data_IF_375132058313
#
_entry.id   IF_375132058313
#
_cell.length_a   1.000
_cell.length_b   1.000
_cell.length_c   1.000
_cell.angle_alpha   90.00
_cell.angle_beta   90.00
_cell.angle_gamma   90.00
#
_symmetry.space_group_name_H-M   'P 1'
#
loop_
_entity.id
_entity.type
_entity.pdbx_description
1 polymer ?
#
# COMPACT_ATOMS: atom_id res chain seq x y z
N UNK A 1 19.23 -24.34 -0.10
CA UNK A 1 18.21 -25.26 0.16
C UNK A 1 17.51 -24.68 -0.76
N UNK A 2 16.82 -24.07 -1.62
CA UNK A 2 15.89 -24.19 -3.14
C UNK A 2 16.41 -25.74 -3.79
N UNK A 3 17.57 -25.19 -4.22
CA UNK A 3 18.11 -26.66 -5.52
C UNK A 3 17.85 -27.98 -4.28
N UNK A 4 17.90 -28.44 -3.36
CA UNK A 4 17.52 -29.12 -2.46
C UNK A 4 16.51 -29.70 -2.02
N UNK A 5 15.24 -28.23 -1.92
CA UNK A 5 14.12 -28.90 -2.15
C UNK A 5 13.72 -29.41 -3.33
N UNK A 6 14.07 -28.64 -4.67
CA UNK A 6 13.89 -29.18 -5.93
C UNK A 6 14.72 -30.45 -6.49
N UNK A 7 15.50 -31.18 -5.77
CA UNK A 7 16.82 -32.10 -5.98
C UNK A 7 15.87 -33.37 -5.37
N UNK A 8 15.07 -33.04 -4.30
CA UNK A 8 14.63 -34.64 -3.29
C UNK A 8 12.98 -34.01 -3.09
N UNK A 9 12.61 -33.29 -3.09
CA UNK A 9 10.56 -33.32 -3.63
C UNK A 9 10.38 -32.95 -4.78
N UNK A 10 10.22 -33.84 -5.49
CA UNK A 10 9.65 -34.35 -6.70
C UNK A 10 8.26 -34.00 -7.30
N UNK A 11 7.43 -33.72 -6.10
CA UNK A 11 6.12 -32.94 -6.17
C UNK A 11 5.99 -31.48 -5.85
N UNK A 12 7.56 -30.79 -5.71
CA UNK A 12 7.35 -29.08 -5.30
C UNK A 12 8.45 -28.45 -5.98
N UNK A 13 8.25 -27.83 -6.57
CA UNK A 13 9.18 -26.50 -7.41
C UNK A 13 8.99 -25.03 -6.87
N UNK A 14 10.28 -25.07 -6.37
CA UNK A 14 10.96 -23.94 -5.05
C UNK A 14 11.55 -22.93 -6.18
N UNK A 15 11.65 -21.48 -6.18
CA UNK A 15 12.41 -20.36 -6.33
C UNK A 15 12.74 -19.86 -5.80
N UNK A 16 13.96 -18.39 -5.85
CA UNK A 16 14.35 -17.55 -4.74
C UNK A 16 14.02 -16.40 -5.50
N UNK A 17 13.21 -15.34 -4.98
CA UNK A 17 13.58 -13.60 -5.47
C UNK A 17 14.28 -12.79 -4.71
N UNK A 18 13.68 -11.52 -5.03
CA UNK A 18 13.90 -10.48 -4.05
C UNK A 18 12.97 -10.23 -3.74
N UNK A 19 12.41 -9.27 -2.66
CA UNK A 19 10.75 -9.34 -2.44
C UNK A 19 10.62 -8.08 -2.93
N UNK A 20 11.22 -7.25 -3.49
CA UNK A 20 10.81 -6.24 -4.12
C UNK A 20 10.57 -6.66 -5.43
N UNK A 21 11.45 -7.12 -6.45
CA UNK A 21 11.02 -8.06 -7.57
C UNK A 21 9.66 -8.49 -7.41
N UNK A 22 9.63 -9.40 -6.66
CA UNK A 22 8.35 -10.25 -6.21
C UNK A 22 7.30 -9.34 -6.03
N UNK A 23 7.02 -8.21 -4.98
CA UNK A 23 5.83 -7.40 -5.17
C UNK A 23 5.67 -6.34 -6.16
N UNK A 24 6.38 -6.53 -6.66
CA UNK A 24 6.58 -5.34 -8.20
C UNK A 24 6.13 -6.18 -9.27
N UNK A 25 6.52 -7.39 -9.34
CA UNK A 25 6.49 -8.16 -10.77
C UNK A 25 6.33 -9.51 -10.51
N UNK A 26 5.50 -10.18 -9.68
CA UNK A 26 5.03 -11.50 -9.79
C UNK A 26 3.80 -11.65 -10.10
N UNK A 27 3.86 -12.85 -10.94
CA UNK A 27 2.70 -12.96 -11.87
C UNK A 27 2.21 -14.41 -11.00
N UNK A 28 0.80 -15.18 -10.93
CA UNK A 28 0.48 -15.96 -10.75
C UNK A 28 1.67 -17.11 -11.08
N UNK A 29 2.00 -17.35 -10.20
CA UNK A 29 3.28 -18.25 -10.02
C UNK A 29 3.28 -20.03 -10.43
N UNK A 30 4.31 -20.06 -11.29
CA UNK A 30 3.81 -21.72 -11.79
C UNK A 30 4.66 -22.29 -10.76
N UNK A 31 4.93 -21.87 -9.86
CA UNK A 31 6.12 -22.57 -8.76
C UNK A 31 5.24 -22.46 -7.46
N UNK A 32 5.49 -23.64 -6.72
CA UNK A 32 4.54 -23.89 -5.70
C UNK A 32 5.25 -23.51 -4.16
N UNK A 33 6.66 -23.34 -4.46
CA UNK A 33 7.14 -22.26 -3.23
C UNK A 33 8.12 -21.35 -3.83
N UNK A 34 7.97 -19.97 -3.16
CA UNK A 34 8.96 -18.89 -3.71
C UNK A 34 9.26 -18.39 -2.15
N UNK A 35 10.59 -18.21 -2.30
CA UNK A 35 11.47 -17.95 -1.39
C UNK A 35 11.83 -16.10 -1.64
N UNK A 36 11.69 -15.64 -0.91
CA UNK A 36 11.98 -14.20 -0.96
C UNK A 36 12.77 -13.79 -0.36
N UNK A 37 14.04 -13.23 -0.37
CA UNK A 37 15.21 -12.45 0.29
C UNK A 37 14.65 -10.88 0.42
N UNK A 38 14.92 -10.11 1.56
CA UNK A 38 14.39 -8.48 1.49
C UNK A 38 15.34 -8.21 2.84
N UNK A 39 15.61 -6.91 3.21
CA UNK A 39 16.30 -6.37 4.29
C UNK A 39 15.79 -6.30 5.21
N UNK A 40 16.02 -6.02 6.71
CA UNK A 40 15.17 -5.56 8.04
C UNK A 40 13.82 -4.98 8.03
N UNK A 41 14.33 -3.89 6.93
CA UNK A 41 12.96 -2.91 6.64
C UNK A 41 12.41 -3.11 5.85
N UNK A 42 11.99 -4.36 5.41
CA UNK A 42 11.37 -5.08 4.24
C UNK A 42 9.50 -5.01 4.46
N UNK A 43 9.32 -5.14 5.55
CA UNK A 43 8.00 -4.55 6.74
C UNK A 43 7.96 -3.55 6.87
N UNK A 44 7.02 -2.67 6.45
CA UNK A 44 7.14 -1.21 6.96
C UNK A 44 5.93 -0.99 7.09
N UNK A 45 4.86 0.19 7.63
CA UNK A 45 3.93 0.77 7.51
C UNK A 45 3.10 -0.10 5.88
N UNK A 46 4.14 1.08 4.63
CA UNK A 46 3.88 1.43 3.61
C UNK A 46 3.34 -0.12 2.50
N UNK A 47 4.58 -0.92 3.30
CA UNK A 47 4.29 -2.35 2.90
C UNK A 47 4.01 -3.68 3.50
N UNK A 48 3.28 -3.36 4.62
CA UNK A 48 2.77 -4.11 5.55
C UNK A 48 1.52 -4.69 4.75
N UNK A 49 0.61 -4.04 3.98
CA UNK A 49 -0.52 -4.43 3.22
C UNK A 49 -0.42 -5.20 2.17
N UNK A 50 0.88 -5.21 1.21
CA UNK A 50 1.34 -5.94 -0.12
C UNK A 50 2.04 -7.04 0.48
N UNK A 51 2.71 -7.13 1.66
CA UNK A 51 3.31 -8.41 2.49
C UNK A 51 2.54 -9.10 3.12
N UNK A 52 1.09 -8.91 3.89
CA UNK A 52 0.43 -9.69 4.40
C UNK A 52 -0.66 -9.92 3.57
N UNK A 53 -0.77 -9.92 2.58
CA UNK A 53 -1.90 -10.13 1.47
C UNK A 53 -0.87 -11.06 0.78
N UNK A 54 0.53 -10.97 -0.07
CA UNK A 54 0.86 -11.84 -0.35
C UNK A 54 2.28 -12.85 -0.17
N UNK A 55 2.52 -13.08 1.36
CA UNK A 55 3.68 -13.39 1.73
C UNK A 55 2.91 -14.54 2.73
N UNK A 56 2.79 -15.63 2.66
CA UNK A 56 2.62 -16.58 3.99
C UNK A 56 2.62 -16.57 5.07
N UNK A 57 4.15 -16.47 5.33
CA UNK A 57 5.38 -16.46 6.13
C UNK A 57 6.58 -15.68 6.08
N UNK A 58 6.69 -14.84 7.60
CA UNK A 58 8.50 -14.09 7.06
C UNK A 58 8.97 -14.50 8.20
N UNK A 59 10.25 -15.53 7.91
CA UNK A 59 10.88 -15.94 8.71
C UNK A 59 12.15 -14.74 9.05
N UNK A 60 12.09 -14.67 10.20
CA UNK A 60 13.31 -13.77 10.98
C UNK A 60 14.45 -14.38 11.11
N UNK A 61 15.55 -13.90 10.43
CA UNK A 61 16.95 -14.08 10.89
C UNK A 61 17.79 -14.41 11.99
N UNK A 62 18.14 -14.80 12.40
CA UNK A 62 18.98 -14.64 14.12
C UNK A 62 19.62 -13.10 14.35
N UNK A 63 20.33 -12.87 13.46
CA UNK A 63 21.01 -11.34 13.60
C UNK A 63 20.08 -10.40 14.05
N UNK A 64 18.73 -11.02 13.40
CA UNK A 64 17.92 -9.47 13.39
C UNK A 64 16.43 -9.46 14.14
N UNK A 65 16.20 -10.69 15.18
CA UNK A 65 15.23 -11.28 15.89
C UNK A 65 14.86 -10.30 16.89
N UNK A 66 15.65 -9.32 17.12
CA UNK A 66 15.07 -8.21 18.02
C UNK A 66 14.33 -7.99 17.17
N UNK A 67 13.52 -7.55 16.26
CA UNK A 67 12.81 -6.80 15.23
C UNK A 67 11.24 -7.92 15.40
N UNK A 68 11.45 -9.09 15.69
CA UNK A 68 10.36 -9.85 15.72
C UNK A 68 9.23 -9.77 16.19
N UNK A 69 9.39 -8.70 17.53
CA UNK A 69 7.81 -7.91 18.08
C UNK A 69 7.01 -6.63 16.92
N UNK A 70 8.10 -5.98 16.79
CA UNK A 70 7.97 -4.98 15.82
C UNK A 70 7.22 -5.47 14.34
N UNK A 71 7.79 -6.42 14.06
CA UNK A 71 7.21 -6.99 12.80
C UNK A 71 5.80 -7.57 12.89
N UNK A 72 5.85 -8.82 14.23
CA UNK A 72 4.21 -8.91 14.36
C UNK A 72 3.23 -7.92 14.78
N UNK A 73 3.65 -6.84 15.48
CA UNK A 73 2.52 -5.60 15.46
C UNK A 73 2.42 -5.01 13.79
N UNK A 74 2.69 -5.20 13.32
CA UNK A 74 2.42 -4.18 11.44
C UNK A 74 1.71 -5.47 10.84
N UNK A 75 1.82 -6.83 11.20
CA UNK A 75 1.17 -7.63 10.52
C UNK A 75 0.36 -8.21 10.95
N UNK A 76 -0.18 -8.13 12.23
CA UNK A 76 -1.09 -8.60 13.39
C UNK A 76 -2.29 -8.66 12.64
N UNK A 77 -2.61 -7.98 11.85
CA UNK A 77 -3.85 -7.59 11.24
C UNK A 77 -3.87 -8.86 9.75
N UNK A 78 -3.31 -9.32 9.93
CA UNK A 78 -2.93 -10.47 8.40
C UNK A 78 -2.72 -11.69 8.42
N UNK A 79 -2.78 -12.32 7.66
CA UNK A 79 -2.48 -13.72 7.90
C UNK A 79 -1.35 -14.61 8.06
N UNK A 80 -0.14 -13.42 7.54
CA UNK A 80 0.99 -13.45 7.57
C UNK A 80 1.61 -13.53 8.96
N UNK A 81 2.34 -15.40 9.08
CA UNK A 81 3.09 -15.69 10.29
C UNK A 81 4.13 -15.11 10.14
N UNK A 82 4.77 -14.32 11.35
CA UNK A 82 6.33 -14.02 11.43
C UNK A 82 6.64 -14.77 12.57
N UNK A 83 8.00 -15.28 12.24
CA UNK A 83 8.84 -16.64 13.35
C UNK A 83 10.10 -15.85 13.05
N UNK A 84 10.86 -16.52 14.27
CA UNK A 84 12.44 -16.78 13.95
C UNK A 84 12.84 -17.81 13.52
N UNK A 85 13.80 -17.81 12.10
CA UNK A 85 14.30 -18.47 11.57
C UNK A 85 14.71 -19.97 12.77
N UNK A 86 14.65 -20.83 12.88
CA UNK A 86 15.75 -21.83 13.87
C UNK A 86 17.40 -22.02 13.17
N UNK A 87 18.09 -21.53 14.33
CA UNK A 87 19.58 -21.35 14.11
C UNK A 87 20.49 -22.05 13.53
N UNK A 88 19.85 -23.65 13.75
CA UNK A 88 20.35 -24.91 12.91
C UNK A 88 20.16 -24.45 11.54
N UNK A 89 19.23 -24.47 11.02
CA UNK A 89 18.86 -24.36 9.77
C UNK A 89 19.36 -23.00 8.86
N UNK A 90 19.55 -21.99 10.02
CA UNK A 90 20.06 -20.50 9.25
C UNK A 90 21.93 -21.08 8.91
N UNK A 91 22.25 -21.77 10.00
CA UNK A 91 23.45 -22.30 9.77
C UNK A 91 24.16 -23.71 8.94
N UNK A 92 23.02 -24.16 8.78
CA UNK A 92 23.09 -24.64 7.92
C UNK A 92 23.39 -24.99 6.24
N UNK A 93 25.17 -25.73 5.92
CA UNK A 93 25.49 -25.46 5.04
C UNK A 93 25.30 -26.71 4.04
N UNK A 94 24.75 -27.76 4.46
CA UNK A 94 24.18 -28.85 3.51
C UNK A 94 22.81 -28.54 2.83
N UNK A 95 22.83 -28.23 1.73
CA UNK A 95 21.72 -27.84 0.82
C UNK A 95 20.19 -28.94 0.84
N UNK A 96 20.56 -30.09 1.30
CA UNK A 96 19.56 -31.32 1.04
C UNK A 96 18.84 -31.44 2.73
N UNK A 97 19.94 -31.25 3.65
CA UNK A 97 19.13 -31.49 4.83
C UNK A 97 18.46 -30.19 5.41
N UNK A 98 19.11 -28.83 5.18
CA UNK A 98 18.48 -27.77 4.95
C UNK A 98 17.35 -27.81 4.13
N UNK A 99 17.11 -28.34 3.35
CA UNK A 99 15.92 -28.43 2.41
C UNK A 99 14.64 -28.98 3.08
N UNK A 100 14.89 -30.31 3.20
CA UNK A 100 13.93 -31.05 4.60
C UNK A 100 13.71 -30.10 5.68
N UNK A 101 14.68 -29.75 6.20
CA UNK A 101 14.07 -29.13 7.81
C UNK A 101 13.58 -27.73 7.35
N UNK A 102 13.34 -26.88 6.15
CA UNK A 102 12.94 -25.79 5.98
C UNK A 102 11.60 -26.39 5.51
N UNK A 103 10.91 -27.13 4.72
CA UNK A 103 9.89 -28.21 4.40
C UNK A 103 8.52 -28.53 5.56
N UNK A 104 9.79 -29.02 6.34
CA UNK A 104 8.51 -29.54 8.13
C UNK A 104 8.53 -28.08 8.74
N UNK A 105 9.55 -26.72 8.55
CA UNK A 105 8.54 -25.34 9.27
C UNK A 105 7.65 -25.18 8.32
N UNK A 106 7.55 -25.41 7.13
CA UNK A 106 6.56 -24.68 6.13
C UNK A 106 5.43 -25.52 5.87
N UNK A 107 5.38 -26.74 6.45
CA UNK A 107 3.92 -27.53 6.84
C UNK A 107 3.05 -27.27 7.54
N UNK A 108 4.27 -26.81 8.81
CA UNK A 108 3.40 -25.86 10.41
C UNK A 108 3.20 -24.79 9.98
N UNK A 109 3.59 -24.37 9.32
CA UNK A 109 3.66 -22.28 9.05
C UNK A 109 1.59 -22.69 8.75
N UNK A 110 2.02 -23.59 7.28
CA UNK A 110 0.56 -23.59 6.37
C UNK A 110 -0.48 -24.30 7.49
N UNK A 111 -0.31 -24.76 8.07
CA UNK A 111 -1.50 -25.28 9.51
C UNK A 111 -1.58 -24.00 10.81
N UNK A 112 -0.53 -23.37 11.05
CA UNK A 112 -1.04 -22.02 11.88
C UNK A 112 -1.73 -21.19 11.07
N UNK A 113 -1.39 -21.06 9.71
CA UNK A 113 -2.13 -19.86 9.17
C UNK A 113 -3.51 -20.28 8.63
N UNK A 114 -4.07 -21.64 8.57
CA UNK A 114 -5.52 -21.93 8.39
C UNK A 114 -6.20 -21.63 9.66
N UNK A 115 -5.47 -21.74 10.80
CA UNK A 115 -5.99 -21.38 12.08
C UNK A 115 -6.64 -19.50 12.22
N UNK A 116 -5.64 -19.06 11.61
CA UNK A 116 -6.39 -17.58 12.03
C UNK A 116 -6.51 -16.40 10.77
N UNK A 117 -7.83 -16.90 10.10
CA UNK A 117 -8.41 -16.26 8.67
C UNK A 117 -9.40 -15.42 9.60
N UNK A 118 -9.02 -14.44 10.08
CA UNK A 118 -9.81 -13.92 10.73
C UNK A 118 -9.93 -12.61 9.26
N UNK A 119 -11.65 -11.81 9.42
CA UNK A 119 -11.71 -11.08 8.49
C UNK A 119 -10.68 -9.61 7.92
N UNK A 120 -10.60 -9.38 7.10
CA UNK A 120 -9.87 -7.81 6.60
C UNK A 120 -9.88 -6.55 7.04
N UNK A 121 -9.40 -5.92 7.84
CA UNK A 121 -10.19 -4.42 8.62
C UNK A 121 -10.62 -3.42 7.11
N UNK A 122 -11.88 -3.82 6.72
CA UNK A 122 -12.76 -2.82 6.11
C UNK A 122 -12.30 -1.33 6.52
N UNK A 123 -11.95 -0.31 5.53
CA UNK A 123 -11.71 1.06 5.39
C UNK A 123 -12.69 1.88 6.04
N UNK A 124 -13.91 0.91 6.24
CA UNK A 124 -15.47 1.82 7.46
C UNK A 124 -15.22 1.79 8.91
N UNK A 125 -14.41 2.37 9.56
CA UNK A 125 -14.26 2.73 10.93
C UNK A 125 -13.69 4.56 11.02
N UNK A 126 -15.07 5.10 11.38
CA UNK A 126 -15.05 6.70 11.60
C UNK A 126 -13.45 7.69 11.46
N UNK A 127 -13.35 7.82 10.29
CA UNK A 127 -11.86 8.32 9.74
C UNK A 127 -11.93 9.45 8.92
N UNK A 128 -10.95 10.78 9.75
CA UNK A 128 -10.81 11.63 9.05
C UNK A 128 -10.78 11.65 7.58
N UNK A 129 -10.82 12.58 7.02
CA UNK A 129 -10.19 12.77 5.58
C UNK A 129 -8.57 13.23 5.24
N UNK A 130 -8.46 11.96 4.39
CA UNK A 130 -7.23 12.77 3.81
C UNK A 130 -7.00 12.85 2.12
N UNK A 131 -6.61 13.98 2.38
CA UNK A 131 -6.71 14.81 0.70
C UNK A 131 -5.28 15.33 0.21
N UNK A 132 -4.71 14.59 -0.85
CA UNK A 132 -3.45 14.97 -1.38
C UNK A 132 -3.53 16.22 -2.38
N UNK A 133 -2.80 16.91 -2.14
CA UNK A 133 -2.76 18.81 -2.84
C UNK A 133 -1.39 18.72 -3.52
N UNK A 134 -1.80 18.76 -5.05
CA UNK A 134 -0.94 19.07 -5.67
C UNK A 134 -1.09 21.00 -6.49
N UNK A 135 -0.21 21.11 -6.80
CA UNK A 135 0.25 22.85 -7.16
C UNK A 135 -0.06 23.75 -6.29
N UNK A 136 -0.29 23.06 -4.90
CA UNK A 136 0.33 24.38 -3.78
C UNK A 136 0.62 24.06 -2.67
N UNK A 137 1.13 24.88 -1.62
CA UNK A 137 2.23 24.63 -0.46
C UNK A 137 1.17 24.91 0.98
N UNK A 138 1.47 24.11 1.78
CA UNK A 138 0.96 24.36 3.41
C UNK A 138 1.78 25.65 3.76
N UNK A 139 2.62 26.61 2.92
CA UNK A 139 3.06 27.75 3.64
C UNK A 139 2.57 29.00 2.21
N UNK A 140 1.80 28.55 1.49
CA UNK A 140 0.69 29.98 1.11
C UNK A 140 -0.07 30.55 1.83
N UNK A 141 0.03 31.86 1.23
CA UNK A 141 -0.70 33.02 2.22
C UNK A 141 -1.97 32.10 2.27
N UNK A 142 -2.76 32.34 1.07
CA UNK A 142 -3.94 32.19 0.47
C UNK A 142 -4.72 31.02 1.38
N UNK A 143 -3.69 29.88 1.59
CA UNK A 143 -4.06 28.50 1.56
C UNK A 143 -3.99 28.76 3.48
N UNK A 144 -3.16 29.24 4.22
CA UNK A 144 -3.13 29.44 5.49
C UNK A 144 -4.57 30.37 6.40
N UNK A 145 -4.59 31.18 5.15
CA UNK A 145 -5.92 32.25 5.55
C UNK A 145 -7.48 31.28 5.33
N UNK A 146 -7.32 30.62 4.64
CA UNK A 146 -8.55 29.06 4.33
C UNK A 146 -8.44 28.35 5.31
N UNK A 147 -7.20 27.44 5.35
CA UNK A 147 -7.21 26.60 6.45
C UNK A 147 -7.93 27.43 8.01
N UNK A 148 -7.44 28.93 8.38
CA UNK A 148 -7.73 29.52 9.52
C UNK A 148 -9.60 29.66 9.63
N UNK A 149 -9.96 29.88 8.29
CA UNK A 149 -11.54 29.85 8.20
C UNK A 149 -11.93 28.91 8.40
N UNK A 150 -11.46 27.42 7.91
CA UNK A 150 -12.32 26.74 8.55
C UNK A 150 -12.06 26.01 9.89
N UNK A 151 -11.01 26.56 10.23
CA UNK A 151 -10.91 26.10 11.89
C UNK A 151 -12.10 27.30 12.32
N UNK A 152 -12.31 28.12 12.18
CA UNK A 152 -13.27 28.89 12.86
C UNK A 152 -14.45 28.52 12.55
N UNK A 153 -14.81 27.41 11.82
CA UNK A 153 -16.47 26.74 11.04
C UNK A 153 -16.41 25.24 11.90
N UNK A 154 -15.34 25.02 12.91
CA UNK A 154 -15.34 24.33 13.46
C UNK A 154 -14.41 22.82 12.75
N UNK A 155 -13.59 23.29 11.71
CA UNK A 155 -13.13 22.35 10.70
C UNK A 155 -11.84 22.46 11.28
N UNK A 156 -11.36 21.29 11.55
CA UNK A 156 -9.97 21.10 12.04
C UNK A 156 -8.79 20.17 11.25
N UNK A 157 -8.10 21.39 11.01
CA UNK A 157 -7.28 21.02 9.49
C UNK A 157 -5.92 20.84 9.81
N UNK A 158 -5.29 19.38 9.71
CA UNK A 158 -3.78 19.41 9.94
C UNK A 158 -3.54 19.60 8.41
N UNK A 159 -2.38 20.08 8.33
CA UNK A 159 -1.30 20.40 6.97
C UNK A 159 -0.20 19.58 7.09
N UNK A 160 0.40 18.77 6.58
CA UNK A 160 1.56 17.78 6.34
C UNK A 160 2.19 18.11 5.00
N UNK A 161 3.62 16.98 4.96
CA UNK A 161 4.01 16.85 3.54
C UNK A 161 3.35 15.80 3.41
N UNK A 162 3.51 15.31 2.03
CA UNK A 162 3.16 13.89 1.97
C UNK A 162 4.56 13.16 1.81
N UNK A 163 3.86 11.66 2.38
CA UNK A 163 4.94 10.98 2.09
C UNK A 163 4.71 9.86 2.31
N UNK A 164 5.23 8.52 1.43
CA UNK A 164 4.18 7.62 1.82
C UNK A 164 4.22 6.27 2.77
N UNK A 165 4.97 6.88 3.44
CA UNK A 165 5.17 6.43 4.89
C UNK A 165 4.70 7.22 6.19
N UNK A 166 4.51 8.27 5.95
CA UNK A 166 3.49 9.55 6.86
C UNK A 166 2.26 8.82 6.44
N UNK A 167 1.61 8.51 5.55
CA UNK A 167 0.66 8.16 5.22
C UNK A 167 -0.04 6.54 6.17
N UNK A 168 0.78 5.76 6.04
CA UNK A 168 0.57 4.73 6.90
C UNK A 168 1.07 4.53 7.77
N UNK A 169 2.19 5.35 8.51
CA UNK A 169 2.71 5.53 9.93
C UNK A 169 2.60 7.28 10.55
N UNK A 170 1.22 7.00 10.86
CA UNK A 170 0.65 8.45 11.39
C UNK A 170 -0.36 8.07 12.38
N UNK A 171 0.91 8.87 13.97
CA UNK A 171 0.34 9.52 14.67
C UNK A 171 0.27 11.05 15.23
N UNK A 172 -1.13 11.09 14.68
CA UNK A 172 -1.79 12.95 15.24
C UNK A 172 -1.40 13.05 16.74
N UNK A 173 -0.47 14.46 17.15
CA UNK A 173 -0.65 14.28 18.52
C UNK A 173 -2.40 15.50 18.88
N UNK A 174 -2.71 15.77 17.79
CA UNK A 174 -4.09 16.38 18.40
C UNK A 174 -5.23 15.61 17.04
N UNK A 175 -6.23 15.27 17.26
CA UNK A 175 -7.64 15.10 16.76
C UNK A 175 -7.35 16.38 15.52
N UNK A 176 -7.99 15.82 14.08
CA UNK A 176 -8.10 16.59 13.21
C UNK A 176 -9.96 15.88 12.42
N UNK A 177 -10.44 16.78 11.63
CA UNK A 177 -11.28 15.75 10.44
C UNK A 177 -10.86 15.84 9.19
N UNK A 178 -10.04 17.07 8.64
CA UNK A 178 -9.07 16.50 7.80
C UNK A 178 -7.70 17.12 7.51
N UNK A 179 -7.05 16.29 6.72
CA UNK A 179 -5.96 15.98 6.96
C UNK A 179 -5.11 16.73 5.50
N UNK A 180 -4.70 17.58 5.14
CA UNK A 180 -3.87 18.11 3.91
C UNK A 180 -2.88 17.55 3.88
N UNK A 181 -2.12 16.37 2.50
CA UNK A 181 -0.97 16.29 2.18
C UNK A 181 -0.43 16.69 1.18
N UNK A 182 0.80 17.60 1.36
CA UNK A 182 1.20 18.69 0.32
C UNK A 182 1.89 18.39 0.10
N UNK A 183 2.46 17.68 -1.38
CA UNK A 183 4.07 17.36 -2.15
C UNK A 183 3.70 16.83 -3.92
N UNK A 184 4.77 16.58 -4.16
CA UNK A 184 5.13 16.35 -5.50
C UNK A 184 3.77 15.37 -6.40
N UNK A 185 4.17 14.84 -7.48
CA UNK A 185 3.03 13.96 -8.20
C UNK A 185 3.48 12.77 -7.83
N UNK A 186 2.65 11.64 -7.53
CA UNK A 186 2.74 10.68 -7.05
C UNK A 186 3.38 9.62 -7.86
N UNK A 187 4.38 8.70 -7.31
CA UNK A 187 5.18 7.97 -8.66
C UNK A 187 4.46 6.47 -8.62
N UNK A 188 3.98 6.45 -10.24
CA UNK A 188 3.60 4.93 -10.93
C UNK A 188 3.39 4.28 -9.76
N UNK A 189 4.49 3.64 -9.47
CA UNK A 189 4.40 2.33 -8.62
C UNK A 189 4.04 2.17 -6.98
N UNK A 190 3.65 3.93 -6.91
CA UNK A 190 2.98 3.84 -5.84
C UNK A 190 1.70 4.07 -5.37
N UNK A 191 1.08 4.61 -6.44
CA UNK A 191 -0.49 5.04 -6.97
C UNK A 191 -1.64 3.60 -6.28
N UNK A 192 -1.29 2.60 -6.54
CA UNK A 192 -2.08 1.72 -5.59
C UNK A 192 -2.47 2.13 -4.15
N UNK A 193 -0.96 1.81 -3.42
CA UNK A 193 -0.68 2.49 -1.75
C UNK A 193 -1.47 3.86 -1.51
N UNK A 194 -1.16 4.88 -2.27
CA UNK A 194 -2.11 6.14 -2.39
C UNK A 194 -3.39 5.52 -1.96
N UNK A 195 -4.11 5.01 -3.35
CA UNK A 195 -5.31 5.36 -3.55
C UNK A 195 -6.05 4.46 -2.43
N UNK A 196 -5.75 3.55 -1.85
CA UNK A 196 -5.69 3.17 -0.47
C UNK A 196 -6.48 3.98 0.95
N UNK A 197 -5.60 4.68 0.90
CA UNK A 197 -5.38 5.25 2.13
C UNK A 197 -5.87 6.96 1.84
N UNK A 198 -5.96 7.72 0.38
CA UNK A 198 -6.35 9.02 0.41
C UNK A 198 -8.45 8.68 -0.12
N UNK A 199 -8.63 9.70 0.58
CA UNK A 199 -9.95 10.07 -0.02
C UNK A 199 -10.11 11.12 -0.93
N UNK A 200 -9.35 11.95 -1.35
CA UNK A 200 -9.81 13.22 -2.18
C UNK A 200 -8.23 13.67 -2.79
N UNK A 201 -8.48 14.40 -4.23
CA UNK A 201 -7.27 15.16 -4.63
C UNK A 201 -7.43 16.31 -5.16
N UNK A 202 -6.86 16.78 -4.47
CA UNK A 202 -6.87 18.76 -4.64
C UNK A 202 -5.45 19.39 -5.76
N UNK A 203 -6.01 19.75 -6.77
CA UNK A 203 -5.21 20.17 -7.58
C UNK A 203 -5.08 21.90 -8.36
N UNK A 204 -4.17 22.68 -7.70
CA UNK A 204 -3.96 24.18 -8.06
C UNK A 204 -2.98 24.14 -9.39
N UNK A 205 -2.59 22.88 -10.17
CA UNK A 205 -2.10 23.15 -11.28
C UNK A 205 -2.90 23.10 -12.90
N UNK A 206 -2.59 23.21 -13.86
CA UNK A 206 -3.28 23.43 -14.92
C UNK A 206 -3.80 22.19 -14.93
N UNK A 207 -5.22 22.40 -15.49
CA UNK A 207 -5.93 20.95 -16.00
C UNK A 207 -5.54 20.34 -17.49
N UNK A 208 -5.31 18.79 -16.73
CA UNK A 208 -4.91 18.22 -18.13
C UNK A 208 -5.66 18.22 -19.33
N UNK A 209 -5.76 18.50 -20.46
CA UNK A 209 -6.26 17.96 -21.38
C UNK A 209 -7.25 17.16 -21.73
N UNK A 210 -8.73 17.20 -22.30
CA UNK A 210 -9.77 16.14 -22.16
C UNK A 210 -9.42 14.98 -22.83
N UNK A 211 -9.34 14.02 -22.07
CA UNK A 211 -9.03 12.71 -22.50
C UNK A 211 -7.69 11.87 -21.15
N UNK A 212 -6.94 12.75 -21.22
CA UNK A 212 -5.80 11.92 -20.24
C UNK A 212 -6.34 11.52 -19.38
N UNK A 213 -6.29 10.40 -19.35
CA UNK A 213 -6.90 9.43 -17.93
C UNK A 213 -5.38 9.45 -16.95
N UNK A 214 -6.60 9.40 -15.54
CA UNK A 214 -5.67 10.16 -14.34
C UNK A 214 -5.93 8.98 -13.72
N UNK A 215 -5.37 8.87 -12.85
CA UNK A 215 -4.89 7.73 -12.15
C UNK A 215 -6.16 7.48 -11.00
N UNK A 216 -6.67 8.56 -10.21
CA UNK A 216 -7.50 8.81 -9.01
C UNK A 216 -8.85 8.56 -9.65
N UNK A 217 -9.20 8.76 -11.24
CA UNK A 217 -10.68 7.95 -11.87
C UNK A 217 -10.38 6.65 -11.99
N UNK A 218 -9.63 6.07 -12.04
CA UNK A 218 -9.85 4.53 -11.80
C UNK A 218 -9.97 4.02 -10.85
N UNK A 219 -10.13 4.70 -9.59
CA UNK A 219 -10.58 4.23 -8.23
C UNK A 219 -11.30 5.00 -7.67
N UNK A 220 -12.05 6.11 -8.96
CA UNK A 220 -13.10 7.35 -8.35
C UNK A 220 -12.90 7.83 -7.35
N UNK A 221 -11.91 7.93 -7.35
CA UNK A 221 -11.46 8.94 -6.05
C UNK A 221 -11.69 10.93 -6.41
N UNK A 222 -12.87 11.04 -6.33
CA UNK A 222 -13.37 12.15 -6.02
C UNK A 222 -11.95 13.41 -6.25
N UNK A 223 -11.99 14.04 -7.41
CA UNK A 223 -11.16 15.54 -7.75
C UNK A 223 -11.52 16.57 -8.01
N UNK A 224 -10.63 17.68 -7.64
CA UNK A 224 -11.28 18.93 -7.50
C UNK A 224 -9.83 19.88 -8.52
N UNK A 225 -10.05 21.19 -9.28
CA UNK A 225 -9.26 21.91 -9.81
C UNK A 225 -9.46 23.40 -9.35
N UNK A 226 -8.64 24.04 -8.65
CA UNK A 226 -8.58 25.13 -7.96
C UNK A 226 -8.13 25.49 -8.74
N UNK A 227 -8.19 27.18 -8.73
CA UNK A 227 -7.21 28.07 -9.69
C UNK A 227 -6.13 28.58 -8.53
N UNK A 228 -5.06 28.17 -9.11
CA UNK A 228 -3.61 28.93 -8.53
C UNK A 228 -3.56 30.20 -7.64
N UNK A 229 -4.29 31.23 -8.57
CA UNK A 229 -4.74 32.35 -7.97
C UNK A 229 -5.31 33.00 -6.78
N UNK A 230 -5.60 31.75 -6.50
CA UNK A 230 -6.72 31.19 -4.78
C UNK A 230 -5.74 31.34 -3.74
N UNK A 231 -4.80 30.48 -3.95
CA UNK A 231 -3.90 30.51 -2.86
C UNK A 231 -2.47 31.48 -2.73
N UNK A 232 -2.08 32.08 -4.00
CA UNK A 232 -1.00 33.27 -4.05
C UNK A 232 -1.57 34.46 -3.01
N UNK A 233 -2.60 35.02 -2.80
CA UNK A 233 -3.41 36.10 -2.27
C UNK A 233 -4.13 35.52 -1.30
N UNK A 234 -4.18 36.42 0.33
CA UNK A 234 -5.19 36.08 0.66
C UNK A 234 -6.83 36.94 0.09
N UNK A 235 -6.49 38.05 -0.69
CA UNK A 235 -7.64 38.19 -1.33
C UNK A 235 -8.97 37.53 -1.82
N UNK A 236 -8.51 36.06 -2.08
CA UNK A 236 -9.63 35.15 -2.26
C UNK A 236 -9.52 34.32 -1.64
N UNK A 237 -9.38 34.36 -0.05
CA UNK A 237 -9.79 33.65 1.25
C UNK A 237 -11.20 32.77 1.00
N UNK A 238 -12.08 33.79 1.03
CA UNK A 238 -13.38 33.44 1.35
C UNK A 238 -13.96 32.29 -0.23
N UNK A 239 -13.38 33.02 -1.50
CA UNK A 239 -13.70 32.08 -2.28
C UNK A 239 -13.28 30.65 -2.06
N UNK A 240 -11.93 30.61 -1.93
CA UNK A 240 -11.03 29.37 -1.64
C UNK A 240 -12.23 28.56 -0.31
N UNK A 241 -11.96 28.69 0.67
CA UNK A 241 -13.10 28.27 1.63
C UNK A 241 -13.85 27.45 1.02
N UNK A 242 -14.75 28.61 0.39
CA UNK A 242 -16.22 27.79 -0.24
C UNK A 242 -15.89 26.83 -1.08
N UNK A 243 -14.46 26.43 -1.80
CA UNK A 243 -14.46 26.13 -2.95
C UNK A 243 -14.06 24.23 -2.25
N UNK A 244 -12.90 24.80 -0.78
CA UNK A 244 -12.91 24.03 -0.14
C UNK A 244 -13.88 23.10 0.55
N UNK A 245 -14.73 23.76 1.10
CA UNK A 245 -15.93 23.33 1.72
C UNK A 245 -16.83 21.85 0.98
N UNK A 246 -17.57 22.69 -0.45
CA UNK A 246 -17.79 22.21 -1.66
C UNK A 246 -17.21 20.78 -1.85
N UNK A 247 -15.85 21.02 -1.80
CA UNK A 247 -15.02 19.67 -2.51
C UNK A 247 -14.94 18.93 -1.55
N UNK A 248 -14.56 19.09 0.06
CA UNK A 248 -15.09 18.44 1.10
C UNK A 248 -16.47 17.72 1.70
N UNK A 249 -17.45 18.30 1.01
CA UNK A 249 -18.76 17.55 1.23
C UNK A 249 -18.97 16.57 0.06
N UNK A 250 -18.44 17.07 -1.08
CA UNK A 250 -18.42 15.72 -2.48
C UNK A 250 -17.42 14.33 -2.20
N UNK A 251 -16.09 14.97 -1.69
CA UNK A 251 -15.60 13.82 -0.73
C UNK A 251 -16.30 12.54 0.35
N UNK A 252 -16.64 13.17 1.22
CA UNK A 252 -17.55 13.09 2.31
C UNK A 252 -18.59 11.85 1.97
N UNK A 253 -19.31 12.44 1.24
CA UNK A 253 -19.95 11.60 0.62
C UNK A 253 -19.77 10.35 -0.53
N UNK A 254 -18.69 10.41 -1.20
CA UNK A 254 -18.30 9.40 -2.19
C UNK A 254 -17.68 8.43 -1.00
N UNK A 255 -16.87 8.79 -0.27
CA UNK A 255 -15.42 8.34 0.75
C UNK A 255 -16.40 7.00 0.68
N UNK A 256 -18.18 7.02 1.89
CA UNK A 256 -18.82 6.08 2.17
C UNK A 256 -19.12 5.09 1.19
N UNK A 257 -19.24 5.59 -0.37
CA UNK A 257 -19.65 5.09 -1.18
C UNK A 257 -18.51 4.24 -2.05
N UNK A 258 -17.30 4.51 -2.09
CA UNK A 258 -16.35 3.74 -3.12
C UNK A 258 -15.08 3.37 -2.07
N UNK A 259 -15.21 2.30 -0.79
CA UNK A 259 -15.15 2.09 -0.13
C UNK A 259 -13.80 0.17 -0.90
N UNK A 260 -12.68 -0.20 -1.33
CA UNK A 260 -12.61 -1.15 -1.59
C UNK A 260 -12.25 -1.28 -3.30
N UNK A 261 -12.46 -0.32 -3.76
CA UNK A 261 -12.40 -0.50 -5.42
C UNK A 261 -10.87 -0.65 -5.88
N UNK A 262 -10.71 -2.12 -5.73
CA UNK A 262 -9.32 -2.85 -6.57
C UNK A 262 -9.35 -2.64 -8.27
N UNK A 263 -8.43 -1.73 -8.10
CA UNK A 263 -7.79 -1.40 -9.97
C UNK A 263 -6.79 -2.57 -10.41
N UNK A 264 -6.99 -3.53 -11.16
CA UNK A 264 -6.40 -4.44 -11.63
C UNK A 264 -4.83 -3.87 -12.67
N UNK A 265 -4.97 -2.59 -13.09
CA UNK A 265 -4.04 -2.04 -14.26
C UNK A 265 -2.98 -1.47 -12.76
N UNK A 266 -3.50 -1.48 -11.62
CA UNK A 266 -1.88 -1.40 -10.28
C UNK A 266 -2.09 -1.92 -9.56
N UNK A 267 -3.29 -2.90 -9.10
CA UNK A 267 -2.92 -3.70 -7.86
C UNK A 267 -2.69 -5.10 -8.15
N UNK A 268 -2.99 -5.78 -9.50
CA UNK A 268 -2.89 -7.15 -9.65
C UNK A 268 -1.73 -7.66 -10.20
N UNK A 269 -1.12 -8.05 -9.70
CA UNK A 269 -0.18 -9.60 -10.51
C UNK A 269 -0.41 -9.58 -11.66
N UNK A 270 0.34 -9.63 -13.08
CA UNK A 270 -0.06 -9.64 -14.41
C UNK A 270 -0.72 -10.99 -15.09
N UNK A 271 -1.78 -11.17 -15.31
CA UNK A 271 -2.07 -12.88 -15.86
C UNK A 271 -0.93 -13.27 -16.47
N UNK A 272 -0.30 -14.08 -16.68
CA UNK A 272 0.40 -15.04 -17.47
C UNK A 272 0.08 -14.68 -19.15
N UNK A 273 0.57 -14.21 -20.14
CA UNK A 273 0.33 -14.01 -21.09
C UNK A 273 -0.34 -15.19 -21.88
N UNK A 274 -1.75 -15.14 -22.43
CA UNK A 274 -2.38 -16.77 -23.09
C UNK A 274 -2.55 -16.34 -24.55
N UNK A 275 -1.85 -16.90 -24.89
CA UNK A 275 -1.66 -16.87 -26.61
C UNK A 275 -2.64 -17.32 -26.80
N UNK A 276 -3.54 -16.82 -27.90
CA UNK A 276 -4.71 -17.82 -28.38
C UNK A 276 -4.41 -18.01 -29.71
N UNK A 277 -4.69 -19.60 -29.69
CA UNK A 277 -4.11 -20.12 -31.52
C UNK A 277 -5.65 -21.18 -31.29
N UNK A 278 -6.80 -21.30 -32.25
CA UNK A 278 -7.41 -21.98 -32.47
C UNK A 278 -8.43 -22.46 -31.40
N UNK A 279 -9.12 -21.47 -30.49
CA UNK A 279 -9.86 -21.91 -29.47
C UNK A 279 -8.75 -22.79 -28.03
N UNK A 280 -7.95 -23.00 -28.40
CA UNK A 280 -7.12 -23.57 -27.10
C UNK A 280 -6.25 -22.75 -26.61
N UNK A 281 -6.13 -22.42 -25.49
CA UNK A 281 -5.76 -21.95 -24.18
C UNK A 281 -4.53 -22.66 -23.91
N UNK A 282 -3.47 -21.87 -24.81
CA UNK A 282 -1.80 -22.42 -24.12
C UNK A 282 -1.15 -21.62 -23.24
N UNK A 283 -0.49 -22.09 -22.10
CA UNK A 283 -0.20 -20.88 -20.93
C UNK A 283 1.28 -20.88 -21.67
N UNK A 284 1.74 -20.11 -22.37
CA UNK A 284 3.23 -19.96 -22.36
C UNK A 284 4.08 -19.58 -21.58
N UNK A 285 5.25 -20.05 -21.23
CA UNK A 285 5.68 -19.42 -19.92
C UNK A 285 6.36 -18.52 -20.47
#
# INVERSE_FOLDING_TARGET
MVKGINANEPSLTARMDDIRSFLQYERVSSTDLVFTYGSVDAVRPDTAYDIGTHIDAVLVAPQVRFRTPYLKRYLANYPTIVQDIPMRLFGMMDPVQGGKMLTGILITLDLMRGSQAGAFATKAADKDLEILVYGASRTDKGWQAAAASLEKMGIRSLQDKYSLAGLYDFEPAHDFEVRWLFGPQVRTIDIAKVARQIDGVLRFDDEPADGVRRWYDDYKIPSAWLDARLVQSPGHTDELTAQLLDFLLAVDFRAEATSGIAVKRFETLKPPKTTKRWGIFTWSN
#
